data_IF_461194659678
#
_entry.id   IF_461194659678
#
_cell.length_a   1.000
_cell.length_b   1.000
_cell.length_c   1.000
_cell.angle_alpha   90.00
_cell.angle_beta   90.00
_cell.angle_gamma   90.00
#
_symmetry.space_group_name_H-M   'P 1'
#
loop_
_entity.id
_entity.type
_entity.pdbx_description
1 polymer ?
#
# COMPACT_ATOMS: atom_id res chain seq x y z
N UNK A 1 0.65 7.28 25.66
CA UNK A 1 1.40 5.90 25.90
C UNK A 1 1.05 5.00 24.88
N UNK A 2 2.00 4.34 24.08
CA UNK A 2 1.10 3.44 22.77
C UNK A 2 0.70 2.26 23.87
N UNK A 3 -0.66 1.27 23.13
CA UNK A 3 -1.30 0.56 24.02
C UNK A 3 -0.89 -0.72 23.23
N UNK A 4 0.27 -1.02 23.69
CA UNK A 4 0.18 -2.77 22.61
C UNK A 4 -0.27 -3.80 23.30
N UNK A 5 -0.55 -4.87 22.30
CA UNK A 5 -1.44 -5.99 22.60
C UNK A 5 -0.65 -6.82 23.74
N UNK A 6 -1.49 -7.40 24.77
CA UNK A 6 -0.78 -9.05 25.39
C UNK A 6 -0.40 -9.31 24.48
N UNK A 7 0.32 -10.77 24.68
CA UNK A 7 1.17 -12.01 24.21
C UNK A 7 0.14 -12.92 23.89
N UNK A 8 -0.61 -12.69 24.40
CA UNK A 8 -1.98 -13.79 23.54
C UNK A 8 -3.14 -13.05 23.12
N UNK A 9 -3.49 -11.60 23.27
CA UNK A 9 -4.62 -11.15 23.05
C UNK A 9 -4.60 -11.13 21.37
N UNK A 10 -5.91 -11.89 20.82
CA UNK A 10 -6.47 -12.17 19.55
C UNK A 10 -7.03 -10.67 19.07
N UNK A 11 -6.60 -10.26 18.11
CA UNK A 11 -6.66 -9.06 17.44
C UNK A 11 -8.01 -9.00 16.70
N UNK A 12 -9.41 -8.42 17.21
CA UNK A 12 -10.83 -8.74 16.73
C UNK A 12 -10.83 -8.51 15.21
N UNK A 13 -10.42 -7.97 14.38
CA UNK A 13 -10.86 -7.73 13.03
C UNK A 13 -9.88 -8.50 12.23
N UNK A 14 -8.60 -8.82 12.54
CA UNK A 14 -7.50 -9.32 11.89
C UNK A 14 -7.50 -11.03 12.20
N UNK A 15 -7.63 -11.12 13.20
CA UNK A 15 -7.50 -12.31 13.74
C UNK A 15 -6.35 -12.78 14.38
N UNK A 16 -5.17 -11.92 14.43
CA UNK A 16 -3.84 -12.14 14.47
C UNK A 16 -3.24 -11.63 16.27
N UNK A 17 -2.42 -12.49 16.61
CA UNK A 17 -1.86 -12.26 18.38
C UNK A 17 -0.38 -11.74 18.02
N UNK A 18 0.68 -11.41 18.50
CA UNK A 18 1.82 -11.50 18.58
C UNK A 18 2.42 -12.43 18.21
N UNK A 19 2.21 -13.41 19.30
CA UNK A 19 2.85 -14.90 18.80
C UNK A 19 2.72 -15.32 17.03
N UNK A 20 1.73 -15.21 16.61
CA UNK A 20 1.14 -15.56 15.13
C UNK A 20 2.59 -14.77 14.08
N UNK A 21 2.90 -13.29 14.51
CA UNK A 21 3.54 -12.44 13.44
C UNK A 21 4.91 -12.64 14.46
N UNK A 22 5.42 -13.16 15.22
CA UNK A 22 6.44 -13.64 15.59
C UNK A 22 7.39 -12.79 15.62
N UNK A 23 7.05 -11.73 16.06
CA UNK A 23 7.65 -10.09 16.20
C UNK A 23 8.30 -9.73 14.69
N UNK A 24 7.21 -9.79 13.40
CA UNK A 24 7.20 -9.13 12.68
C UNK A 24 7.23 -7.11 12.65
N UNK A 25 8.28 -6.89 11.94
CA UNK A 25 8.12 -5.37 12.14
C UNK A 25 7.67 -4.95 11.07
N UNK A 26 7.92 -5.08 9.73
CA UNK A 26 7.98 -5.08 8.31
C UNK A 26 5.98 -5.67 7.83
N UNK A 27 5.04 -5.01 7.39
CA UNK A 27 4.16 -5.37 7.05
C UNK A 27 3.76 -5.29 5.72
N UNK A 28 3.93 -5.84 4.22
CA UNK A 28 3.25 -5.75 3.04
C UNK A 28 1.89 -5.86 3.26
N UNK A 29 2.01 -5.19 2.51
CA UNK A 29 -0.49 -4.76 2.30
C UNK A 29 -1.11 -4.79 1.10
N UNK A 30 -1.03 -5.88 0.26
CA UNK A 30 -1.74 -5.92 -0.76
C UNK A 30 -3.15 -6.54 -0.53
N UNK A 31 -4.37 -5.29 -1.24
CA UNK A 31 -5.72 -5.07 -1.10
C UNK A 31 -6.55 -6.50 -1.13
N UNK A 32 -6.04 -6.94 -2.55
CA UNK A 32 -6.76 -8.54 -2.65
C UNK A 32 -5.98 -9.59 -1.74
N UNK A 33 -7.04 -10.61 -1.01
CA UNK A 33 -6.57 -11.90 -0.16
C UNK A 33 -5.78 -12.75 -1.45
N UNK A 34 -6.35 -12.62 -2.53
CA UNK A 34 -5.52 -13.77 -3.65
C UNK A 34 -4.45 -13.62 -3.74
N UNK A 35 -3.60 -12.70 -3.68
CA UNK A 35 -2.30 -12.06 -3.72
C UNK A 35 -1.44 -12.39 -2.71
N UNK A 36 -1.82 -12.36 -1.82
CA UNK A 36 -1.05 -12.58 -0.55
C UNK A 36 -0.10 -13.99 -0.63
N UNK A 37 -0.61 -14.75 -0.77
CA UNK A 37 0.02 -16.52 -0.97
C UNK A 37 1.17 -16.40 -2.11
N UNK A 38 0.75 -15.73 -3.03
CA UNK A 38 1.86 -15.34 -3.83
C UNK A 38 3.05 -14.19 -3.79
N UNK A 39 2.51 -13.26 -3.27
CA UNK A 39 3.22 -12.57 -2.66
C UNK A 39 4.55 -12.93 -1.36
N UNK A 40 3.96 -13.58 -0.68
CA UNK A 40 4.64 -14.05 0.57
C UNK A 40 5.57 -14.99 0.26
N UNK A 41 4.92 -16.35 -0.67
CA UNK A 41 6.14 -16.89 -1.75
C UNK A 41 7.36 -16.39 -2.67
N UNK A 42 6.97 -15.44 -2.79
CA UNK A 42 7.98 -14.70 -3.87
C UNK A 42 9.26 -13.48 -2.92
N UNK A 43 8.79 -13.48 -1.47
CA UNK A 43 9.58 -12.85 -0.44
C UNK A 43 10.50 -14.43 -0.17
N UNK A 44 9.95 -15.68 0.21
CA UNK A 44 10.36 -16.74 0.69
C UNK A 44 9.33 -17.90 0.59
N UNK A 45 10.30 -18.58 -0.23
CA UNK A 45 9.03 -19.81 -1.15
C UNK A 45 8.33 -20.83 0.42
N UNK A 46 9.08 -21.23 1.56
CA UNK A 46 9.07 -21.31 2.89
C UNK A 46 7.36 -20.69 3.53
N UNK A 47 7.26 -19.54 3.18
CA UNK A 47 6.39 -18.91 3.48
C UNK A 47 5.42 -19.60 3.98
N UNK A 48 5.24 -19.46 5.76
CA UNK A 48 4.08 -20.11 6.00
C UNK A 48 2.18 -19.50 6.39
N UNK A 49 1.09 -19.69 6.01
CA UNK A 49 0.25 -19.49 6.38
C UNK A 49 -0.53 -18.87 7.52
N UNK A 50 -0.91 -18.47 7.91
CA UNK A 50 -0.98 -17.38 9.61
C UNK A 50 -2.42 -17.74 9.82
N UNK A 51 -3.13 -16.78 8.99
CA UNK A 51 -4.57 -16.97 9.34
C UNK A 51 -5.58 -16.10 8.30
N UNK A 52 -6.52 -16.73 8.20
CA UNK A 52 -7.96 -16.09 7.26
C UNK A 52 -8.59 -15.30 8.11
N UNK A 53 -8.96 -14.51 8.35
CA UNK A 53 -10.19 -13.57 8.59
C UNK A 53 -10.67 -12.58 8.18
N UNK A 54 -12.14 -12.63 7.75
CA UNK A 54 -12.53 -11.51 7.02
C UNK A 54 -11.82 -11.11 5.79
N UNK A 55 -11.43 -9.88 5.22
CA UNK A 55 -10.95 -9.59 4.30
C UNK A 55 -9.42 -9.48 4.42
N UNK A 56 -8.97 -10.21 5.95
CA UNK A 56 -7.52 -10.37 6.43
C UNK A 56 -7.15 -11.27 6.34
N UNK A 57 -6.30 -12.00 5.04
CA UNK A 57 -5.47 -13.05 4.85
C UNK A 57 -4.20 -12.72 5.08
N UNK A 58 -3.36 -13.46 6.40
CA UNK A 58 -2.04 -13.41 6.97
C UNK A 58 -1.42 -14.69 6.24
N UNK A 59 -0.28 -14.48 5.85
CA UNK A 59 1.13 -15.04 5.75
C UNK A 59 2.35 -14.34 6.06
N UNK A 60 3.40 -15.25 6.36
CA UNK A 60 4.74 -14.95 7.11
C UNK A 60 5.59 -14.97 6.27
N UNK A 61 6.32 -14.66 5.77
CA UNK A 61 7.93 -14.92 5.11
C UNK A 61 8.83 -14.53 6.02
N UNK A 62 9.97 -15.02 5.61
CA UNK A 62 11.52 -14.52 6.08
C UNK A 62 12.18 -13.64 5.09
N UNK A 63 13.20 -12.50 5.13
CA UNK A 63 13.75 -12.01 4.45
C UNK A 63 14.86 -11.79 5.48
N UNK A 64 15.99 -12.20 4.93
CA UNK A 64 17.43 -11.63 5.41
C UNK A 64 17.26 -12.42 7.49
N UNK A 65 16.21 -13.40 7.62
CA UNK A 65 16.05 -13.47 8.66
C UNK A 65 15.24 -13.29 9.40
N UNK A 66 14.54 -12.34 8.99
CA UNK A 66 13.67 -11.46 9.47
C UNK A 66 12.19 -11.89 9.42
N UNK A 67 11.16 -11.85 10.45
CA UNK A 67 10.12 -12.36 9.86
C UNK A 67 9.07 -10.83 9.91
N UNK A 68 8.48 -10.99 8.07
CA UNK A 68 7.80 -10.06 7.67
C UNK A 68 6.15 -10.82 7.43
N UNK A 69 5.65 -9.55 7.73
CA UNK A 69 4.00 -10.14 7.79
C UNK A 69 3.76 -9.91 6.38
N UNK A 70 2.89 -10.27 5.52
CA UNK A 70 2.40 -10.30 4.33
C UNK A 70 0.82 -10.47 4.53
N UNK A 71 0.23 -9.50 4.46
CA UNK A 71 -1.58 -9.43 5.24
C UNK A 71 -2.15 -8.84 3.62
N UNK A 72 -3.65 -9.30 3.53
CA UNK A 72 -4.32 -8.32 2.91
C UNK A 72 -5.40 -7.20 3.67
N UNK A 73 -5.66 -6.12 2.81
CA UNK A 73 -6.32 -5.17 3.82
C UNK A 73 -8.17 -4.96 3.29
N UNK A 74 -8.35 -5.69 2.42
CA UNK A 74 -9.61 -5.69 1.51
C UNK A 74 -9.28 -4.16 0.76
N UNK A 75 -10.23 -3.28 0.72
CA UNK A 75 -10.44 -2.05 -0.24
C UNK A 75 -11.09 -1.16 0.63
N UNK A 76 -10.18 0.22 0.08
CA UNK A 76 -10.30 1.28 0.60
C UNK A 76 -9.89 1.96 2.02
N UNK A 77 -9.65 2.91 2.61
CA UNK A 77 -9.48 3.59 3.79
C UNK A 77 -10.23 2.82 5.10
N UNK A 78 -11.34 2.59 5.34
CA UNK A 78 -11.69 1.90 6.46
C UNK A 78 -11.31 0.63 6.93
N UNK A 79 -11.01 0.12 5.89
CA UNK A 79 -10.13 -1.16 5.74
C UNK A 79 -8.76 -1.42 6.28
N UNK A 80 -8.27 -0.56 5.80
CA UNK A 80 -6.66 -0.14 6.72
C UNK A 80 -6.36 0.67 7.31
N UNK A 81 -7.65 1.18 7.87
CA UNK A 81 -7.37 1.64 9.40
C UNK A 81 -7.26 0.42 10.77
N UNK A 82 -8.07 -0.73 10.48
CA UNK A 82 -8.30 -1.79 11.30
C UNK A 82 -6.96 -2.33 11.11
N UNK A 83 -6.55 -2.67 9.90
CA UNK A 83 -4.94 -3.25 9.43
C UNK A 83 -4.28 -2.91 10.29
N UNK A 84 -4.05 -1.06 10.55
CA UNK A 84 -2.56 -0.67 10.98
C UNK A 84 -2.88 -0.49 12.18
N UNK A 85 -3.97 -0.65 12.96
CA UNK A 85 -4.25 -0.12 13.99
C UNK A 85 -4.27 -1.28 14.99
N UNK A 86 -4.85 -2.59 14.40
CA UNK A 86 -4.49 -4.15 15.08
C UNK A 86 -2.49 -4.25 14.55
N UNK A 87 -2.45 -4.42 13.27
CA UNK A 87 -0.85 -5.10 13.28
C UNK A 87 0.52 -3.81 14.08
N UNK A 88 -0.35 -2.52 14.49
CA UNK A 88 0.64 -1.67 15.43
C UNK A 88 0.13 -2.13 16.99
N UNK A 89 -0.23 -2.52 17.35
CA UNK A 89 -0.38 -3.12 18.77
C UNK A 89 -0.06 -4.03 18.59
N UNK A 90 0.53 -4.61 17.52
CA UNK A 90 1.34 -6.30 17.55
C UNK A 90 2.32 -5.67 17.91
N UNK A 91 2.64 -4.67 17.56
CA UNK A 91 4.48 -4.25 17.04
C UNK A 91 4.98 -4.31 15.95
N UNK A 92 3.98 -4.44 14.68
CA UNK A 92 4.57 -3.78 13.44
C UNK A 92 4.85 -2.41 13.50
N UNK A 93 6.25 -2.06 12.82
CA UNK A 93 6.44 -0.31 12.70
C UNK A 93 6.56 0.03 11.29
N UNK A 94 6.66 -0.93 10.23
CA UNK A 94 6.46 -0.24 8.61
C UNK A 94 5.74 -1.18 8.12
N UNK A 95 5.03 -0.33 7.18
CA UNK A 95 3.87 -0.35 6.55
C UNK A 95 3.94 -0.40 5.22
N UNK A 96 4.19 -1.25 4.09
CA UNK A 96 4.31 -0.86 2.42
C UNK A 96 3.02 -1.40 2.11
N UNK A 97 2.17 -0.54 1.44
CA UNK A 97 1.02 -0.85 0.89
C UNK A 97 1.98 -1.63 -0.53
N UNK A 98 0.95 -2.82 -0.89
CA UNK A 98 1.39 -3.56 -2.68
C UNK A 98 0.36 -3.67 -3.46
N UNK A 99 0.04 -2.60 -4.07
CA UNK A 99 -0.97 -1.95 -5.33
C UNK A 99 -1.13 -2.07 -6.24
N UNK A 100 -2.35 -2.03 -7.08
CA UNK A 100 -2.66 -1.18 -8.29
C UNK A 100 -3.20 -0.25 -8.68
N UNK A 101 -3.01 0.20 -9.88
CA UNK A 101 -3.71 1.83 -9.57
C UNK A 101 -4.14 1.81 -11.48
N UNK A 102 -4.76 3.42 -11.26
CA UNK A 102 -5.03 3.63 -12.91
C UNK A 102 -4.42 5.17 -13.01
N UNK A 103 -3.43 5.12 -13.64
CA UNK A 103 -2.47 5.87 -14.12
C UNK A 103 -3.10 7.15 -15.06
N UNK A 104 -2.92 8.39 -14.54
CA UNK A 104 -3.94 9.62 -15.03
C UNK A 104 -2.98 10.61 -15.98
N UNK A 105 -1.45 10.30 -16.17
CA UNK A 105 -0.15 10.79 -16.88
C UNK A 105 -0.05 10.05 -18.22
N UNK A 106 0.30 10.86 -19.29
CA UNK A 106 0.51 10.52 -20.47
C UNK A 106 1.98 9.25 -20.30
N UNK A 107 2.71 9.49 -19.69
CA UNK A 107 3.74 8.72 -20.00
C UNK A 107 4.17 7.82 -18.77
N UNK A 108 3.11 7.39 -18.15
CA UNK A 108 2.96 6.24 -17.55
C UNK A 108 1.88 4.95 -18.06
N UNK A 109 2.56 4.06 -18.38
CA UNK A 109 1.82 2.96 -19.05
C UNK A 109 1.70 1.89 -18.34
N UNK A 110 0.79 1.17 -19.10
CA UNK A 110 0.39 -0.43 -18.39
C UNK A 110 1.27 -1.27 -18.01
N UNK A 111 1.69 -1.74 -16.67
CA UNK A 111 2.34 -2.73 -16.11
C UNK A 111 4.08 -1.91 -15.59
N UNK A 112 3.59 -0.42 -15.31
CA UNK A 112 4.54 0.27 -14.77
C UNK A 112 4.35 0.62 -13.98
N UNK A 113 5.44 0.65 -12.71
CA UNK A 113 5.60 0.97 -11.22
C UNK A 113 5.33 2.09 -11.05
N UNK A 114 4.15 2.80 -9.96
CA UNK A 114 4.34 4.17 -9.19
C UNK A 114 4.84 3.66 -7.85
N UNK A 115 5.79 4.47 -7.57
CA UNK A 115 6.06 4.46 -5.90
C UNK A 115 5.43 5.79 -5.45
N UNK A 116 4.40 6.02 -4.82
CA UNK A 116 3.64 7.06 -4.19
C UNK A 116 4.89 8.23 -3.15
N UNK A 117 4.99 9.07 -3.32
CA UNK A 117 5.60 9.69 -1.77
C UNK A 117 4.46 10.50 -1.00
N UNK A 118 3.29 10.82 -1.55
CA UNK A 118 2.06 11.48 -0.89
C UNK A 118 0.67 11.14 -1.34
N UNK A 119 -0.16 11.69 -1.12
CA UNK A 119 -1.53 11.50 -1.87
C UNK A 119 -2.78 12.46 -1.26
N UNK A 120 -3.45 12.87 -2.38
CA UNK A 120 -4.28 13.36 -2.29
C UNK A 120 -5.27 12.89 -1.30
N UNK A 121 -5.74 13.54 -0.07
CA UNK A 121 -6.75 12.82 0.84
C UNK A 121 -7.97 13.61 0.21
N UNK A 122 -8.70 12.90 -0.73
CA UNK A 122 -10.37 12.88 -1.18
C UNK A 122 -10.83 11.59 -0.34
N UNK A 123 -10.59 10.68 0.87
CA UNK A 123 -11.35 9.82 1.14
C UNK A 123 -11.79 10.42 2.35
N UNK A 124 -12.74 9.76 3.34
CA UNK A 124 -13.10 9.98 4.80
C UNK A 124 -12.43 9.52 6.28
N UNK A 125 -11.74 8.07 5.82
CA UNK A 125 -11.17 7.18 7.11
C UNK A 125 -10.24 8.56 7.43
N UNK A 126 -9.15 8.80 6.70
CA UNK A 126 -7.62 9.96 6.97
C UNK A 126 -8.49 10.95 7.85
N UNK A 127 -9.69 11.50 7.76
CA UNK A 127 -10.21 12.63 8.62
C UNK A 127 -10.73 11.98 10.00
N UNK A 128 -10.67 11.13 10.49
CA UNK A 128 -10.90 10.53 11.77
C UNK A 128 -9.53 10.70 12.28
N UNK A 129 -8.25 10.72 11.71
CA UNK A 129 -6.90 11.14 12.71
C UNK A 129 -6.58 12.00 12.43
N UNK A 130 -6.51 12.74 11.60
CA UNK A 130 -5.78 14.39 11.34
C UNK A 130 -6.74 15.26 10.82
N UNK A 131 -6.85 16.79 10.86
CA UNK A 131 -7.55 17.51 10.13
C UNK A 131 -6.80 17.22 8.25
N UNK A 132 -7.83 18.41 7.23
CA UNK A 132 -8.08 18.02 6.28
C UNK A 132 -6.15 18.47 5.93
N UNK A 133 -6.08 19.53 6.47
CA UNK A 133 -5.15 20.32 6.27
C UNK A 133 -3.46 19.63 6.26
N UNK A 134 -3.38 18.36 7.35
CA UNK A 134 -3.00 17.90 7.50
C UNK A 134 -2.16 16.88 6.31
N UNK A 135 -0.77 16.93 5.43
CA UNK A 135 -0.51 16.51 4.43
C UNK A 135 -0.22 14.52 4.31
N UNK A 136 -0.99 13.87 3.21
CA UNK A 136 -0.68 12.38 3.99
C UNK A 136 0.72 11.95 3.12
N UNK A 137 1.37 11.93 3.60
CA UNK A 137 3.37 11.65 3.40
C UNK A 137 3.94 10.70 3.53
N UNK A 138 4.71 9.92 2.72
CA UNK A 138 5.00 8.24 2.90
C UNK A 138 6.61 8.95 3.83
N UNK A 139 6.57 7.89 4.41
CA UNK A 139 8.27 7.98 4.94
C UNK A 139 9.53 7.94 3.97
N UNK A 140 9.99 9.03 4.12
CA UNK A 140 11.15 9.49 3.10
C UNK A 140 12.06 8.25 3.34
N UNK A 141 12.57 7.06 4.18
CA UNK A 141 13.27 6.47 4.11
C UNK A 141 12.87 5.03 3.46
N UNK A 142 11.84 4.73 3.93
CA UNK A 142 11.33 3.73 3.30
C UNK A 142 10.53 4.32 1.50
N UNK A 143 10.55 5.17 0.77
CA UNK A 143 10.20 5.75 -0.30
C UNK A 143 11.93 5.59 -1.06
N UNK A 144 12.78 6.36 -0.32
CA UNK A 144 14.28 5.87 -1.04
C UNK A 144 14.60 4.59 -1.04
N UNK A 145 14.37 3.60 -0.18
CA UNK A 145 14.58 2.71 -0.36
C UNK A 145 13.72 1.56 -1.70
N UNK A 146 12.94 1.68 -1.72
CA UNK A 146 12.30 1.29 -2.87
C UNK A 146 12.62 2.03 -4.10
N UNK A 147 13.10 2.88 -4.10
CA UNK A 147 13.30 4.22 -5.66
C UNK A 147 14.93 2.69 -5.81
N UNK A 148 15.47 3.13 -4.78
CA UNK A 148 16.99 2.62 -4.84
C UNK A 148 16.81 0.96 -5.63
N UNK A 149 15.87 0.04 -4.63
CA UNK A 149 15.59 -1.09 -5.08
C UNK A 149 14.68 -1.02 -6.86
N UNK A 150 14.05 -0.08 -6.98
CA UNK A 150 13.53 -0.09 -8.71
C UNK A 150 14.32 0.01 -9.43
N UNK A 151 15.62 1.08 -9.27
CA UNK A 151 16.63 1.10 -9.51
C UNK A 151 17.52 -0.02 -9.73
N UNK A 152 17.77 -0.58 -9.17
CA UNK A 152 18.51 -1.89 -9.22
C UNK A 152 18.09 -2.99 -9.72
N UNK A 153 16.86 -3.00 -9.91
CA UNK A 153 16.20 -3.72 -11.11
C UNK A 153 15.91 -3.97 -11.89
N UNK A 154 16.41 -2.52 -12.36
CA UNK A 154 15.33 -1.82 -13.89
C UNK A 154 14.27 -1.95 -14.08
N UNK A 155 13.60 -1.60 -13.21
CA UNK A 155 11.94 -2.17 -13.30
C UNK A 155 11.93 -0.50 -13.96
N UNK A 156 10.73 -0.15 -14.88
CA UNK A 156 10.12 1.11 -15.04
C UNK A 156 9.81 1.59 -13.96
N UNK A 157 9.92 3.12 -13.45
CA UNK A 157 9.21 3.35 -12.49
C UNK A 157 9.06 5.30 -12.50
N UNK A 158 7.89 5.39 -11.99
CA UNK A 158 7.85 6.75 -11.09
C UNK A 158 7.66 7.42 -10.23
N UNK A 159 8.26 8.49 -9.31
CA UNK A 159 7.36 8.80 -8.35
C UNK A 159 6.78 9.63 -8.58
N UNK A 160 5.37 9.94 -7.33
CA UNK A 160 4.22 10.91 -7.40
C UNK A 160 3.37 10.75 -6.77
N UNK A 161 2.51 11.74 -6.52
CA UNK A 161 1.59 12.01 -5.87
C UNK A 161 0.19 10.63 -5.92
N UNK A 162 -0.20 10.44 -5.82
CA UNK A 162 -1.85 9.70 -5.55
C UNK A 162 -2.66 10.01 -5.41
N UNK A 163 -3.90 10.24 -6.01
CA UNK A 163 -5.15 10.54 -5.20
C UNK A 163 -6.08 8.98 -4.74
N UNK A 164 -6.11 9.22 -3.08
CA UNK A 164 -7.37 7.90 -2.81
C UNK A 164 -8.39 9.26 -2.43
N UNK A 165 -9.29 8.06 -3.01
CA UNK A 165 -11.02 7.90 -2.85
C UNK A 165 -11.81 7.21 -2.40
N UNK A 166 -13.06 7.16 -1.70
CA UNK A 166 -13.58 6.10 -1.22
C UNK A 166 -14.70 5.26 -1.89
N UNK A 167 -14.78 5.97 -3.14
CA UNK A 167 -15.42 5.47 -4.61
C UNK A 167 -14.76 5.26 -5.71
N UNK A 168 -14.56 3.91 -6.20
CA UNK A 168 -13.77 3.67 -7.53
C UNK A 168 -14.89 4.57 -8.55
N UNK A 169 -16.09 4.71 -8.61
CA UNK A 169 -16.44 4.93 -10.33
C UNK A 169 -17.08 6.66 -9.59
N UNK A 170 -17.87 6.93 -8.88
CA UNK A 170 -17.98 8.59 -8.84
C UNK A 170 -16.58 9.44 -8.27
N UNK A 171 -16.13 9.11 -7.23
CA UNK A 171 -15.10 9.29 -6.42
C UNK A 171 -13.67 9.62 -7.56
N UNK A 172 -13.86 8.72 -8.34
CA UNK A 172 -12.59 8.93 -9.55
C UNK A 172 -13.05 9.38 -11.11
N UNK A 173 -14.16 10.17 -10.67
CA UNK A 173 -14.55 10.49 -11.73
C UNK A 173 -14.91 9.73 -13.17
N UNK A 174 -15.10 8.85 -12.94
CA UNK A 174 -15.81 7.43 -13.71
C UNK A 174 -17.66 7.38 -14.15
N UNK A 175 -17.63 7.49 -15.06
CA UNK A 175 -19.02 7.64 -15.84
C UNK A 175 -19.46 6.32 -16.21
N UNK A 176 -18.27 5.07 -16.52
CA UNK A 176 -18.94 3.96 -16.86
C UNK A 176 -19.76 2.96 -15.66
N UNK A 177 -20.36 3.75 -14.34
CA UNK A 177 -21.10 3.25 -13.45
C UNK A 177 -22.65 2.61 -13.71
N UNK A 178 -22.91 2.13 -12.79
CA UNK A 178 -24.16 1.57 -12.98
C UNK A 178 -25.54 2.77 -13.46
N UNK A 179 -25.03 3.97 -12.93
CA UNK A 179 -26.02 5.16 -12.73
C UNK A 179 -25.77 6.40 -13.77
N UNK A 180 -24.01 5.99 -14.01
CA UNK A 180 -23.56 6.73 -15.32
C UNK A 180 -23.70 7.99 -14.92
N UNK A 181 -23.76 8.62 -13.43
CA UNK A 181 -23.48 9.88 -12.94
C UNK A 181 -22.80 10.00 -12.21
N UNK A 182 -21.99 11.42 -12.45
CA UNK A 182 -20.89 11.69 -11.30
C UNK A 182 -21.13 13.61 -11.23
N UNK A 183 -21.09 13.85 -9.62
CA UNK A 183 -21.57 14.74 -8.99
C UNK A 183 -20.94 16.03 -9.30
N UNK A 184 -21.77 17.02 -9.75
CA UNK A 184 -20.91 18.24 -10.35
C UNK A 184 -19.26 18.67 -9.81
N UNK A 185 -19.21 18.95 -8.55
CA UNK A 185 -17.90 19.02 -7.96
C UNK A 185 -17.10 17.87 -8.07
N UNK A 186 -17.44 16.82 -8.54
CA UNK A 186 -16.58 16.04 -8.61
C UNK A 186 -15.71 15.86 -10.80
N UNK A 187 -17.19 16.51 -11.10
CA UNK A 187 -16.81 16.41 -12.87
C UNK A 187 -15.71 17.52 -13.06
N UNK A 188 -14.91 16.98 -13.94
CA UNK A 188 -13.12 18.01 -14.39
C UNK A 188 -12.35 17.28 -13.39
N UNK A 189 -12.45 16.50 -11.86
CA UNK A 189 -11.21 16.59 -10.84
C UNK A 189 -10.17 15.97 -11.82
N UNK A 190 -10.58 14.75 -12.27
CA UNK A 190 -9.54 14.24 -13.26
C UNK A 190 -8.54 14.98 -14.14
N UNK A 191 -8.83 15.78 -14.75
CA UNK A 191 -8.32 16.77 -15.31
C UNK A 191 -7.35 17.82 -14.77
N UNK A 192 -8.10 18.53 -13.35
CA UNK A 192 -7.35 18.93 -12.32
C UNK A 192 -6.51 18.21 -11.88
N UNK A 193 -6.80 17.13 -11.52
CA UNK A 193 -5.52 16.23 -10.57
C UNK A 193 -4.50 15.85 -11.50
N UNK A 194 -4.32 15.75 -12.82
CA UNK A 194 -3.72 15.73 -14.28
C UNK A 194 -2.94 17.06 -13.95
N UNK A 195 -3.52 18.05 -14.39
CA UNK A 195 -2.70 19.29 -14.71
C UNK A 195 -1.88 19.70 -13.64
N UNK A 196 -2.38 19.98 -12.09
CA UNK A 196 -1.46 20.07 -11.11
C UNK A 196 -0.39 18.72 -10.61
N UNK A 197 -0.04 17.81 -11.99
CA UNK A 197 1.02 16.59 -11.39
C UNK A 197 0.57 15.19 -10.64
N UNK A 198 -0.98 15.01 -10.20
CA UNK A 198 -0.85 14.09 -10.02
C UNK A 198 -0.74 13.02 -10.89
N UNK A 199 -0.31 11.68 -9.65
CA UNK A 199 -0.01 10.64 -11.02
C UNK A 199 -0.69 9.37 -10.99
N UNK A 200 -1.67 9.11 -10.46
CA UNK A 200 -2.44 7.64 -10.27
C UNK A 200 -3.48 7.92 -8.89
N UNK A 201 -5.04 7.26 -9.39
CA UNK A 201 -5.78 6.78 -8.79
C UNK A 201 -5.50 5.96 -7.79
N UNK A 202 -5.83 5.64 -6.76
CA UNK A 202 -6.23 4.51 -6.07
C UNK A 202 -7.39 4.58 -4.76
N UNK A 203 -6.96 3.65 -3.25
CA UNK A 203 -8.37 4.25 -2.44
C UNK A 203 -7.50 3.87 -1.07
N UNK A 204 -6.56 4.13 -0.86
CA UNK A 204 -5.60 3.43 0.83
C UNK A 204 -4.83 4.18 0.87
N UNK A 205 -4.14 5.31 0.33
CA UNK A 205 -2.75 5.46 0.26
C UNK A 205 -2.78 6.88 1.64
N UNK A 206 -4.16 7.63 0.94
CA UNK A 206 -4.04 8.77 2.13
C UNK A 206 -4.45 8.45 3.70
N UNK A 207 -4.85 7.38 3.78
CA UNK A 207 -5.53 7.05 5.02
C UNK A 207 -3.80 6.11 5.61
N UNK A 208 -3.63 5.53 5.01
CA UNK A 208 -2.51 5.01 5.56
C UNK A 208 -0.88 5.87 5.73
N UNK A 209 -1.10 6.69 4.65
CA UNK A 209 -0.27 7.77 5.05
C UNK A 209 -0.10 8.81 6.24
N UNK A 210 -1.35 9.26 6.13
CA UNK A 210 -1.92 9.88 7.40
C UNK A 210 -1.89 9.39 8.76
N UNK A 211 -2.29 7.88 8.63
CA UNK A 211 -2.70 7.68 9.64
C UNK A 211 -1.36 6.73 10.71
N UNK A 212 -0.37 6.60 10.00
CA UNK A 212 1.31 5.99 10.08
C UNK A 212 2.18 7.31 10.52
N UNK A 213 1.62 8.41 9.91
CA UNK A 213 2.89 9.36 10.76
C UNK A 213 1.96 10.21 11.80
N UNK A 214 0.68 9.83 12.03
CA UNK A 214 -0.07 10.34 13.07
C UNK A 214 -0.01 9.26 14.29
N UNK A 215 0.75 8.57 14.44
CA UNK A 215 0.66 7.13 15.13
C UNK A 215 2.45 7.11 15.14
N UNK A 216 3.55 8.14 14.52
CA UNK A 216 4.89 7.83 14.78
C UNK A 216 5.09 6.27 13.65
N UNK A 217 4.41 5.67 12.85
CA UNK A 217 5.12 4.57 12.30
C UNK A 217 5.22 5.05 10.69
N UNK A 218 6.30 3.99 10.01
CA UNK A 218 6.61 4.01 8.50
C UNK A 218 5.71 3.58 7.67
N UNK A 219 5.03 4.45 6.38
CA UNK A 219 4.22 3.86 5.32
C UNK A 219 4.96 4.26 4.29
N UNK A 220 5.18 3.49 3.47
CA UNK A 220 5.01 3.74 1.92
C UNK A 220 4.10 2.96 0.92
N UNK A 221 4.22 3.12 -0.25
CA UNK A 221 2.99 2.46 -1.28
C UNK A 221 4.12 2.25 -2.54
N UNK A 222 3.66 1.50 -3.29
CA UNK A 222 4.23 0.36 -4.47
C UNK A 222 3.16 0.15 -5.05
N UNK A 223 2.69 0.53 -6.17
CA UNK A 223 1.72 0.26 -7.19
C UNK A 223 1.81 -0.25 -8.59
N UNK A 224 1.50 -0.89 -8.68
CA UNK A 224 1.69 -1.25 -10.65
C UNK A 224 0.36 -0.88 -11.41
N UNK A 225 0.86 -0.15 -12.86
CA UNK A 225 -0.87 0.35 -13.41
C UNK A 225 -1.38 -0.60 -14.37
N UNK A 226 -2.69 -0.86 -13.72
CA UNK A 226 -3.35 -1.30 -14.26
C UNK A 226 -4.70 -1.44 -15.22
N UNK A 227 -4.50 0.01 -15.58
CA UNK A 227 -5.70 1.35 -15.87
C UNK A 227 -5.09 2.47 -16.38
N UNK A 228 -5.30 2.41 -17.25
CA UNK A 228 -4.85 4.39 -18.24
C UNK A 228 -5.76 4.99 -18.86
N UNK A 229 -5.93 5.99 -17.79
CA UNK A 229 -7.10 6.81 -17.58
C UNK A 229 -7.12 7.93 -18.80
N UNK A 230 -5.74 8.12 -19.20
CA UNK A 230 -5.84 9.00 -20.85
C UNK A 230 -6.26 8.15 -21.95
N UNK A 231 -6.46 6.82 -21.92
CA UNK A 231 -7.12 5.99 -23.19
C UNK A 231 -8.22 5.23 -22.98
N UNK A 232 -8.70 5.04 -22.17
CA UNK A 232 -9.74 4.58 -21.46
C UNK A 232 -9.85 4.26 -20.00
N UNK A 233 -11.55 3.72 -19.55
CA UNK A 233 -12.11 3.79 -18.37
C UNK A 233 -11.39 2.10 -17.81
N UNK A 234 -11.30 0.97 -19.22
CA UNK A 234 -11.21 -0.17 -19.09
C UNK A 234 -9.76 -0.50 -17.67
N UNK A 235 -10.23 -1.54 -17.11
CA UNK A 235 -8.68 -1.84 -16.69
C UNK A 235 -8.15 -3.31 -17.63
N UNK A 236 -7.16 -3.27 -17.42
CA UNK A 236 -6.05 -4.23 -18.53
C UNK A 236 -6.49 -5.17 -18.16
N UNK A 237 -5.85 -6.65 -19.30
CA UNK A 237 -6.36 -7.53 -19.04
C UNK A 237 -5.39 -8.09 -18.38
N UNK A 238 -5.70 -9.38 -18.32
CA UNK A 238 -5.13 -9.91 -16.66
C UNK A 238 -3.52 -10.62 -16.81
N UNK A 239 -2.88 -10.83 -17.70
CA UNK A 239 -1.12 -10.80 -18.16
C UNK A 239 -0.79 -9.64 -17.94
N UNK A 240 -1.11 -8.24 -18.26
CA UNK A 240 -0.62 -7.37 -17.98
C UNK A 240 -1.00 -6.82 -16.28
N UNK A 241 -1.53 -7.34 -15.53
CA UNK A 241 -1.66 -7.42 -14.14
C UNK A 241 -0.69 -8.39 -13.53
N UNK A 242 -0.48 -9.57 -14.18
CA UNK A 242 0.61 -10.44 -14.00
C UNK A 242 1.85 -9.62 -14.09
N UNK A 243 2.36 -9.10 -15.01
CA UNK A 243 3.36 -8.42 -15.29
C UNK A 243 3.49 -7.59 -14.14
N UNK A 244 2.63 -6.59 -13.97
CA UNK A 244 3.17 -5.26 -13.06
C UNK A 244 3.18 -6.26 -11.65
N UNK A 245 2.67 -7.16 -11.23
CA UNK A 245 2.59 -7.76 -9.90
C UNK A 245 4.15 -8.44 -9.82
N UNK A 246 4.68 -9.14 -10.87
CA UNK A 246 5.99 -9.80 -10.89
C UNK A 246 6.95 -8.49 -10.77
N UNK A 247 6.96 -7.34 -11.43
CA UNK A 247 8.10 -6.36 -11.10
C UNK A 247 8.06 -5.29 -9.96
N UNK A 248 7.10 -5.51 -9.52
CA UNK A 248 6.59 -4.87 -7.66
C UNK A 248 7.39 -5.72 -6.90
N UNK A 249 6.88 -7.52 -6.84
CA UNK A 249 7.06 -8.66 -6.09
C UNK A 249 9.27 -8.16 -5.98
N UNK A 250 9.87 -8.06 -7.26
CA UNK A 250 11.28 -8.05 -7.26
C UNK A 250 11.83 -6.93 -6.15
N UNK A 251 11.11 -5.85 -6.47
CA UNK A 251 11.58 -4.30 -5.64
C UNK A 251 10.85 -4.15 -4.52
N UNK A 252 10.00 -5.15 -4.15
CA UNK A 252 9.21 -4.69 -2.81
C UNK A 252 10.72 -5.78 -1.87
N UNK A 253 11.20 -7.37 -2.24
CA UNK A 253 11.81 -7.90 -1.73
C UNK A 253 13.43 -7.01 -1.50
N UNK A 254 13.70 -6.55 -2.59
CA UNK A 254 15.50 -6.07 -2.63
C UNK A 254 14.66 -4.83 -1.71
N UNK A 255 13.72 -4.06 -1.60
CA UNK A 255 13.38 -3.06 -0.63
C UNK A 255 13.23 -3.22 1.08
N UNK A 256 13.24 -4.76 1.34
CA UNK A 256 13.14 -5.52 2.19
C UNK A 256 14.36 -5.59 2.95
N UNK A 257 15.42 -6.01 1.95
CA UNK A 257 16.65 -6.78 2.06
C UNK A 257 17.46 -5.74 2.81
N UNK A 258 17.13 -4.35 2.14
CA UNK A 258 18.34 -3.06 2.41
C UNK A 258 17.20 -2.38 3.63
N UNK A 259 16.49 -2.43 3.84
CA UNK A 259 15.83 -1.55 5.10
C UNK A 259 16.16 -2.86 6.19
N UNK A 260 15.97 -3.93 6.38
CA UNK A 260 16.65 -4.94 7.10
C UNK A 260 18.11 -4.75 7.70
N UNK A 261 18.83 -4.56 6.52
CA UNK A 261 20.63 -4.27 6.91
C UNK A 261 20.86 -2.81 7.45
N UNK A 262 20.28 -2.26 7.05
CA UNK A 262 19.97 -0.73 7.49
C UNK A 262 19.83 -0.69 9.03
N UNK A 263 18.78 -1.46 8.97
CA UNK A 263 18.14 -1.59 10.60
C UNK A 263 19.44 -2.08 11.79
N UNK A 264 20.16 -3.10 10.90
CA UNK A 264 20.75 -3.88 12.02
C UNK A 264 22.38 -2.93 12.08
N UNK A 265 22.79 -2.41 10.84
CA UNK A 265 23.97 -1.23 11.01
C UNK A 265 23.65 -0.23 11.47
N UNK A 266 22.24 0.40 12.27
CA UNK A 266 22.00 1.50 12.77
C UNK A 266 21.96 1.14 14.36
N UNK A 267 21.76 -0.18 14.80
CA UNK A 267 21.87 -0.40 15.83
C UNK A 267 22.81 -0.46 16.64
N UNK A 268 23.98 -0.18 16.06
CA UNK A 268 25.46 -0.48 16.74
C UNK A 268 26.47 1.26 17.21
N UNK A 269 24.88 1.76 17.10
CA UNK A 269 25.81 3.44 17.62
C UNK A 269 24.76 3.99 18.21
N UNK A 270 24.99 3.87 19.40
CA UNK A 270 24.76 4.37 21.32
C UNK A 270 25.30 4.74 21.67
#
# INVERSE_FOLDING_TARGET
>A
MKNYAGPAEIMYHTGLSAGMIRGAKYALLPGDPGRVEGLAKALDENALFVASHRDYTSWLARVENAPVLVMSTGMGGPCVTFAVEELARLGVETFIRVGTTGSIQEDLHLGDVVINTASVRMDGASRAYAPIEFPAVADPDTVLALREAAEESGVPFKTGISISTDSFWPGQERYDSFGGYVLKRLQGSLEDFRHIGCTNYEMENATLFTLCSVLGLKAASICGVIAKRTDSESVAPHDIYEKAEQRFQDVVKRTLEKMIARSRSGGNIS
#
